data_IF_998871478138
#
_entry.id   IF_998871478138
#
_cell.length_a   1.000
_cell.length_b   1.000
_cell.length_c   1.000
_cell.angle_alpha   90.00
_cell.angle_beta   90.00
_cell.angle_gamma   90.00
#
_symmetry.space_group_name_H-M   'P 1'
#
loop_
_entity.id
_entity.type
_entity.pdbx_description
1 polymer ?
#
# COMPACT_ATOMS: atom_id res chain seq x y z
N UNK A 1 -24.18 32.62 -15.04
CA UNK A 1 -23.02 31.89 -13.54
C UNK A 1 -21.75 31.43 -14.84
N UNK A 2 -20.45 31.91 -14.46
CA UNK A 2 -19.58 31.50 -14.92
C UNK A 2 -19.27 30.51 -14.67
N UNK A 3 -19.25 29.28 -15.76
CA UNK A 3 -19.15 28.00 -15.13
C UNK A 3 -17.42 27.72 -14.70
N UNK A 4 -17.54 27.65 -13.30
CA UNK A 4 -16.06 26.61 -12.99
C UNK A 4 -15.11 26.16 -13.70
N UNK A 5 -14.06 26.53 -13.83
CA UNK A 5 -12.91 26.19 -14.56
C UNK A 5 -12.87 24.31 -14.22
N UNK A 6 -12.55 23.55 -14.78
CA UNK A 6 -12.70 21.89 -14.26
C UNK A 6 -11.14 22.23 -13.18
N UNK A 7 -11.08 21.75 -12.00
CA UNK A 7 -9.81 21.90 -11.11
C UNK A 7 -8.58 21.19 -11.63
N UNK A 8 -7.14 21.71 -11.62
CA UNK A 8 -6.09 21.08 -12.14
C UNK A 8 -5.30 19.76 -11.43
N UNK A 9 -6.09 19.54 -10.35
CA UNK A 9 -6.10 18.15 -9.66
C UNK A 9 -7.25 17.70 -9.12
N UNK A 10 -7.39 16.49 -8.67
CA UNK A 10 -8.52 15.97 -8.61
C UNK A 10 -9.29 15.74 -7.12
N UNK A 11 -10.31 16.65 -6.93
CA UNK A 11 -10.33 17.24 -6.05
C UNK A 11 -11.20 16.46 -4.72
N UNK A 12 -11.09 14.78 -5.47
CA UNK A 12 -11.92 13.69 -5.12
C UNK A 12 -14.03 14.05 -4.98
N UNK A 13 -14.22 14.58 -5.41
CA UNK A 13 -15.47 15.16 -5.10
C UNK A 13 -15.61 15.74 -6.87
N UNK A 14 -17.19 16.00 -7.20
CA UNK A 14 -17.24 15.91 -8.28
C UNK A 14 -17.87 17.54 -8.36
N UNK A 15 -17.27 18.19 -9.15
CA UNK A 15 -17.68 19.74 -9.18
C UNK A 15 -18.83 19.97 -9.61
N UNK A 16 -19.98 20.81 -9.41
CA UNK A 16 -21.28 21.21 -9.89
C UNK A 16 -21.04 21.78 -11.37
N UNK A 17 -21.30 21.39 -12.26
CA UNK A 17 -21.10 21.81 -13.60
C UNK A 17 -20.18 21.62 -14.32
N UNK A 18 -19.75 21.22 -14.05
CA UNK A 18 -18.38 19.94 -14.90
C UNK A 18 -18.62 18.39 -15.62
N UNK A 19 -18.20 18.48 -16.74
CA UNK A 19 -18.36 17.22 -17.25
C UNK A 19 -17.41 15.75 -16.78
N UNK A 20 -16.20 16.06 -16.52
CA UNK A 20 -15.02 14.87 -15.64
C UNK A 20 -15.42 14.88 -14.51
N UNK A 21 -15.08 13.93 -14.04
CA UNK A 21 -14.68 13.71 -12.57
C UNK A 21 -13.09 13.28 -12.73
N UNK A 22 -12.31 14.33 -12.58
CA UNK A 22 -10.73 14.05 -12.26
C UNK A 22 -10.71 13.46 -11.10
N UNK A 23 -10.60 11.97 -10.93
CA UNK A 23 -10.39 11.00 -9.95
C UNK A 23 -9.03 11.06 -9.79
N UNK A 24 -8.28 12.01 -9.10
CA UNK A 24 -6.92 11.94 -8.60
C UNK A 24 -6.77 11.73 -7.06
N UNK A 25 -6.69 10.15 -6.89
CA UNK A 25 -6.25 9.58 -5.53
C UNK A 25 -5.42 10.55 -4.92
N UNK A 26 -6.48 11.44 -3.80
CA UNK A 26 -5.87 12.81 -3.31
C UNK A 26 -4.29 12.68 -2.04
N UNK A 27 -3.46 11.23 -2.48
CA UNK A 27 -2.57 12.05 -1.47
C UNK A 27 -2.02 10.38 -1.43
N UNK A 28 -0.67 10.41 -2.86
CA UNK A 28 0.89 9.71 -2.63
C UNK A 28 1.54 9.45 -1.60
N UNK A 29 1.32 10.15 -0.32
CA UNK A 29 2.28 9.85 0.44
C UNK A 29 1.95 8.61 1.65
N UNK A 30 0.47 8.28 1.30
CA UNK A 30 0.23 6.94 2.08
C UNK A 30 0.74 5.91 1.06
N UNK A 31 0.93 5.80 -0.18
CA UNK A 31 1.75 5.31 -0.70
C UNK A 31 3.07 4.16 -0.53
N UNK A 32 3.15 3.02 -0.31
CA UNK A 32 4.32 1.96 0.10
C UNK A 32 4.24 1.17 -0.79
N UNK A 33 5.45 1.63 -1.66
CA UNK A 33 6.22 1.18 -2.70
C UNK A 33 6.77 -0.78 -2.49
N UNK A 34 6.16 -1.53 -3.40
CA UNK A 34 6.06 -2.95 -2.58
C UNK A 34 7.49 -3.84 -3.69
N UNK A 35 8.03 -4.53 -3.72
CA UNK A 35 8.91 -5.10 -4.24
C UNK A 35 9.29 -7.00 -4.13
N UNK A 36 8.73 -7.52 -5.49
CA UNK A 36 8.69 -8.91 -5.05
C UNK A 36 9.24 -9.90 -5.74
N UNK A 37 10.10 -9.15 -6.99
CA UNK A 37 10.40 -10.15 -7.98
C UNK A 37 11.41 -10.71 -7.90
N UNK A 38 12.60 -10.68 -6.61
CA UNK A 38 13.42 -11.71 -6.45
C UNK A 38 12.88 -11.89 -4.41
N UNK A 39 13.75 -12.83 -4.49
CA UNK A 39 13.38 -13.11 -2.86
C UNK A 39 14.07 -11.98 -1.74
N UNK A 40 15.53 -11.45 -2.22
CA UNK A 40 15.92 -10.21 -2.14
C UNK A 40 15.36 -8.86 -1.66
N UNK A 41 14.52 -8.91 -2.60
CA UNK A 41 13.34 -7.61 -2.98
C UNK A 41 12.25 -8.08 -1.93
N UNK A 42 11.82 -9.24 -1.73
CA UNK A 42 11.10 -9.27 -0.79
C UNK A 42 11.56 -9.20 0.76
N UNK A 43 12.82 -9.75 0.82
CA UNK A 43 13.05 -9.82 2.28
C UNK A 43 13.33 -7.96 2.40
N UNK A 44 13.98 -6.94 1.39
CA UNK A 44 14.15 -5.86 1.41
C UNK A 44 12.74 -5.20 1.65
N UNK A 45 11.57 -5.39 1.45
CA UNK A 45 10.28 -5.04 1.30
C UNK A 45 9.77 -5.19 2.65
N UNK A 46 9.99 -6.31 3.00
CA UNK A 46 9.58 -6.96 4.58
C UNK A 46 10.54 -6.76 5.76
N UNK A 47 11.46 -5.88 5.68
CA UNK A 47 12.13 -4.75 6.26
C UNK A 47 12.12 -3.69 6.37
N UNK A 48 11.69 -2.91 5.15
CA UNK A 48 10.99 -1.32 4.80
C UNK A 48 9.85 -1.65 5.86
N UNK A 49 8.92 -2.07 5.33
CA UNK A 49 7.65 -2.67 6.49
C UNK A 49 7.56 -2.72 7.40
N UNK A 50 8.79 -3.27 8.28
CA UNK A 50 8.70 -3.36 9.85
C UNK A 50 8.92 -1.93 10.34
N UNK A 51 9.96 -1.39 9.60
CA UNK A 51 10.39 -0.38 10.25
C UNK A 51 9.76 1.39 9.63
N UNK A 52 9.00 1.10 8.54
CA UNK A 52 8.20 2.54 7.92
C UNK A 52 7.44 3.04 9.36
N UNK A 53 7.65 4.44 9.34
CA UNK A 53 6.77 4.84 10.72
C UNK A 53 4.58 4.92 10.14
N UNK A 54 4.46 3.84 10.30
CA UNK A 54 2.83 3.59 9.65
C UNK A 54 2.55 2.94 10.68
N UNK A 55 0.96 2.98 11.48
CA UNK A 55 0.30 1.94 11.68
C UNK A 55 0.14 0.58 12.15
N UNK A 56 0.45 0.02 12.99
CA UNK A 56 0.30 -1.92 12.91
C UNK A 56 -0.66 -2.09 11.98
N UNK A 57 -1.94 -1.69 11.91
CA UNK A 57 -2.80 -2.13 10.93
C UNK A 57 -2.24 -2.08 9.46
N UNK A 58 -1.92 -1.12 8.80
CA UNK A 58 -1.24 -0.71 7.90
C UNK A 58 0.08 -1.25 7.37
N UNK A 59 0.69 -1.19 8.18
CA UNK A 59 2.07 -2.38 8.25
C UNK A 59 1.34 -4.19 7.62
N UNK A 60 0.27 -4.49 8.51
CA UNK A 60 -0.05 -5.59 7.89
C UNK A 60 -1.15 -5.49 7.10
N UNK A 61 -1.63 -4.49 6.27
CA UNK A 61 -2.37 -4.83 5.12
C UNK A 61 -0.87 -4.94 4.13
N UNK A 62 -0.16 -3.81 4.07
CA UNK A 62 0.83 -3.97 3.06
C UNK A 62 1.67 -5.76 2.70
N UNK A 63 1.58 -6.06 3.80
CA UNK A 63 2.62 -7.51 4.08
C UNK A 63 1.63 -8.60 3.17
N UNK A 64 -0.05 -8.49 3.75
CA UNK A 64 -1.35 -9.29 3.31
C UNK A 64 -0.95 -9.01 1.56
N UNK A 65 -1.17 -8.14 0.90
CA UNK A 65 -0.72 -7.79 -0.67
C UNK A 65 -0.02 -8.32 -0.99
N UNK A 66 1.98 -7.81 -0.38
CA UNK A 66 2.45 -8.92 -0.82
C UNK A 66 2.54 -10.32 -0.72
N UNK A 67 1.77 -11.13 0.37
CA UNK A 67 1.53 -12.54 0.36
C UNK A 67 1.13 -12.76 -0.68
N UNK A 68 -0.32 -12.45 -1.19
CA UNK A 68 -1.35 -12.55 -2.21
C UNK A 68 -0.75 -12.76 -3.10
N UNK A 69 -0.46 -11.33 -3.56
CA UNK A 69 0.65 -11.28 -4.84
C UNK A 69 1.52 -12.01 -5.54
N UNK A 70 2.48 -12.45 -4.22
CA UNK A 70 3.27 -13.70 -4.49
C UNK A 70 3.20 -15.27 -4.11
N UNK A 71 2.27 -15.47 -3.69
CA UNK A 71 0.85 -16.17 -3.81
C UNK A 71 0.18 -16.98 -5.32
N UNK A 72 -0.12 -16.18 -6.09
CA UNK A 72 -0.56 -15.69 -7.40
C UNK A 72 0.05 -16.34 -8.57
N UNK A 73 1.20 -15.24 -8.40
CA UNK A 73 2.60 -15.22 -9.11
C UNK A 73 2.99 -16.70 -8.63
N UNK A 74 2.80 -17.89 -8.16
CA UNK A 74 3.64 -18.98 -7.85
C UNK A 74 4.86 -19.05 -7.16
N UNK A 75 4.96 -17.44 -6.80
CA UNK A 75 6.21 -17.20 -5.52
C UNK A 75 5.91 -17.96 -4.10
N UNK A 76 6.19 -19.03 -3.96
CA UNK A 76 6.34 -19.72 -2.37
C UNK A 76 7.14 -18.95 -1.59
N UNK A 77 8.61 -18.89 -1.97
CA UNK A 77 9.57 -18.00 -0.82
C UNK A 77 9.21 -16.86 -0.35
N UNK A 78 8.86 -16.09 -1.32
CA UNK A 78 8.65 -14.50 -1.20
C UNK A 78 7.26 -14.03 -0.44
N UNK A 79 6.09 -15.24 -0.59
CA UNK A 79 4.85 -14.98 0.51
C UNK A 79 5.01 -15.74 1.61
N UNK A 80 5.84 -16.48 1.98
CA UNK A 80 7.02 -16.93 3.41
C UNK A 80 7.18 -16.16 4.21
N UNK A 81 8.30 -15.52 3.15
CA UNK A 81 8.95 -14.55 3.97
C UNK A 81 8.18 -13.11 4.83
N UNK A 82 6.76 -12.83 3.61
CA UNK A 82 5.74 -11.66 3.78
C UNK A 82 5.15 -12.66 4.77
N UNK A 83 4.88 -13.84 5.24
CA UNK A 83 3.93 -14.52 6.19
C UNK A 83 4.33 -14.53 7.39
N UNK A 84 6.00 -14.66 7.51
CA UNK A 84 7.11 -14.31 8.48
C UNK A 84 7.13 -13.11 9.65
N UNK A 85 7.21 -12.07 8.43
CA UNK A 85 7.09 -10.67 8.82
C UNK A 85 5.63 -10.37 9.60
N UNK A 86 4.51 -10.71 8.77
CA UNK A 86 3.60 -10.67 9.89
C UNK A 86 3.63 -11.08 11.07
N UNK A 87 4.13 -12.20 11.39
CA UNK A 87 4.02 -12.53 12.22
C UNK A 87 5.02 -12.07 13.39
N UNK A 88 6.11 -11.34 12.94
CA UNK A 88 6.94 -11.21 14.00
C UNK A 88 6.19 -9.42 14.52
N UNK A 89 5.60 -8.88 13.64
CA UNK A 89 4.99 -7.82 14.09
C UNK A 89 3.37 -7.98 14.50
N UNK A 90 3.00 -9.40 14.67
CA UNK A 90 1.78 -9.13 15.49
C UNK A 90 2.40 -9.62 16.89
N UNK A 91 3.50 -10.72 16.86
CA UNK A 91 4.30 -10.99 18.22
C UNK A 91 4.86 -9.79 19.36
N UNK A 92 5.20 -8.63 18.18
CA UNK A 92 5.81 -7.56 18.78
C UNK A 92 4.58 -6.69 19.26
N UNK A 93 3.53 -6.74 18.35
CA UNK A 93 2.83 -5.79 19.09
C UNK A 93 1.49 -6.49 20.22
N UNK A 94 1.66 -7.83 20.68
CA UNK A 94 0.85 -8.52 21.74
C UNK A 94 1.81 -8.61 22.83
N UNK A 95 3.19 -8.20 22.39
CA UNK A 95 3.91 -7.81 24.05
C UNK A 95 4.04 -6.22 24.32
N UNK A 96 3.25 -5.23 23.72
CA UNK A 96 3.30 -3.98 23.75
C UNK A 96 1.40 -4.08 24.27
#
# INVERSE_FOLDING_TARGET
>A
MAKRKDPKVGTGKKPKGTGRRLYTDENPKDTVSIKYATIADARATANKVKKINKPYARKIQILTVMEQRAKVSGKAKQAQIAKKAKEALRKKHKKS
#
